data_IF_688809379113
#
_entry.id   IF_688809379113
#
_cell.length_a   1.000
_cell.length_b   1.000
_cell.length_c   1.000
_cell.angle_alpha   90.00
_cell.angle_beta   90.00
_cell.angle_gamma   90.00
#
_symmetry.space_group_name_H-M   'P 1'
#
loop_
_entity.id
_entity.type
_entity.pdbx_description
1 polymer ?
#
# COMPACT_ATOMS: atom_id res chain seq x y z
N UNK A 1 -18.78 29.17 -42.41
CA UNK A 1 -19.10 27.56 -41.49
C UNK A 1 -18.28 26.52 -41.09
N UNK A 2 -17.56 25.86 -42.33
CA UNK A 2 -16.77 24.61 -41.83
C UNK A 2 -15.37 25.62 -40.84
N UNK A 3 -14.76 26.20 -41.17
CA UNK A 3 -13.56 27.12 -40.03
C UNK A 3 -13.97 27.61 -38.80
N UNK A 4 -15.41 27.97 -38.40
CA UNK A 4 -15.59 28.60 -37.10
C UNK A 4 -16.36 27.19 -36.71
N UNK A 5 -16.70 25.52 -37.17
CA UNK A 5 -17.17 24.91 -36.24
C UNK A 5 -15.59 24.08 -35.79
N UNK A 6 -14.45 24.01 -37.00
CA UNK A 6 -13.91 23.57 -36.27
C UNK A 6 -12.84 24.02 -35.41
N UNK A 7 -13.07 25.59 -35.35
CA UNK A 7 -12.44 26.07 -34.02
C UNK A 7 -13.06 26.05 -32.48
N UNK A 8 -14.96 26.12 -33.09
CA UNK A 8 -15.32 25.78 -31.93
C UNK A 8 -15.43 24.39 -31.23
N UNK A 9 -14.96 23.28 -32.09
CA UNK A 9 -14.11 21.81 -31.94
C UNK A 9 -13.31 21.86 -30.86
N UNK A 10 -12.27 22.59 -31.63
CA UNK A 10 -11.03 22.89 -30.98
C UNK A 10 -10.61 23.17 -29.76
N UNK A 11 -11.72 24.60 -29.07
CA UNK A 11 -11.37 24.79 -28.05
C UNK A 11 -12.11 24.23 -27.29
N UNK A 12 -13.66 23.41 -27.51
CA UNK A 12 -14.48 22.64 -26.52
C UNK A 12 -13.23 21.51 -26.48
N UNK A 13 -12.48 20.72 -27.22
CA UNK A 13 -11.65 20.10 -26.99
C UNK A 13 -10.51 20.44 -26.14
N UNK A 14 -9.98 21.39 -26.40
CA UNK A 14 -9.13 22.19 -25.02
C UNK A 14 -9.56 22.32 -23.70
N UNK A 15 -10.85 22.40 -23.66
CA UNK A 15 -11.30 22.57 -22.57
C UNK A 15 -11.96 21.65 -21.52
N UNK A 16 -11.46 20.64 -22.20
CA UNK A 16 -11.82 19.06 -21.95
C UNK A 16 -10.35 18.63 -21.04
N UNK A 17 -9.53 18.75 -21.79
CA UNK A 17 -7.78 18.65 -20.98
C UNK A 17 -7.76 19.09 -19.49
N UNK A 18 -8.50 20.81 -19.38
CA UNK A 18 -7.93 20.97 -18.08
C UNK A 18 -8.86 21.26 -16.81
N UNK A 19 -9.07 19.66 -16.61
CA UNK A 19 -9.65 19.15 -15.75
C UNK A 19 -9.44 17.89 -15.17
N UNK A 20 -8.00 17.86 -15.01
CA UNK A 20 -7.63 16.99 -14.45
C UNK A 20 -7.28 17.25 -13.14
N UNK A 21 -8.37 16.79 -12.41
CA UNK A 21 -7.86 16.55 -11.08
C UNK A 21 -7.09 15.69 -10.51
N UNK A 22 -5.81 16.16 -10.20
CA UNK A 22 -5.13 15.04 -9.64
C UNK A 22 -4.52 15.36 -8.36
N UNK A 23 -5.90 14.41 -7.66
CA UNK A 23 -6.12 14.47 -7.12
C UNK A 23 -5.25 13.18 -6.06
N UNK A 24 -4.20 14.00 -5.39
CA UNK A 24 -2.88 13.36 -4.98
C UNK A 24 -3.62 12.34 -3.55
N UNK A 25 -4.06 11.55 -3.80
CA UNK A 25 -4.83 10.62 -2.88
C UNK A 25 -3.69 9.43 -2.34
N UNK A 26 -3.61 9.26 -0.94
CA UNK A 26 -2.42 8.56 -0.40
C UNK A 26 -2.82 7.04 -0.94
N UNK A 27 -1.33 6.28 -1.58
CA UNK A 27 -1.36 5.64 -2.45
C UNK A 27 -1.37 4.07 -1.32
N UNK A 28 -2.25 3.79 -0.93
CA UNK A 28 -2.29 2.76 0.14
C UNK A 28 -1.61 1.52 0.10
N UNK A 29 -2.24 1.13 -1.37
CA UNK A 29 -1.42 -0.10 -1.90
C UNK A 29 -0.34 -0.31 -1.98
N UNK A 30 0.31 1.22 -2.22
CA UNK A 30 2.09 0.88 -2.33
C UNK A 30 2.56 0.90 -1.22
N UNK A 31 1.92 1.61 -0.37
CA UNK A 31 2.36 1.63 1.32
C UNK A 31 2.09 0.06 1.72
N UNK A 32 1.29 -0.45 1.73
CA UNK A 32 0.94 -1.95 2.07
C UNK A 32 2.10 -2.66 1.42
N UNK A 33 2.61 -2.48 0.45
CA UNK A 33 4.03 -3.19 -0.59
C UNK A 33 5.17 -3.00 0.17
N UNK A 34 5.18 -1.54 0.68
CA UNK A 34 6.24 -0.99 1.49
C UNK A 34 6.85 -1.67 2.43
N UNK A 35 5.17 -2.05 3.30
CA UNK A 35 5.39 -2.21 4.75
C UNK A 35 5.70 -3.72 4.96
N UNK A 36 5.28 -4.35 3.83
CA UNK A 36 5.36 -5.84 4.09
C UNK A 36 6.89 -6.15 3.64
N UNK A 37 7.95 -5.09 2.90
CA UNK A 37 9.40 -5.20 2.82
C UNK A 37 10.09 -5.44 3.51
N UNK A 38 9.75 -3.84 4.46
CA UNK A 38 10.45 -3.79 5.61
C UNK A 38 10.20 -4.64 6.31
N UNK A 39 9.08 -5.39 6.67
CA UNK A 39 8.27 -6.09 8.05
C UNK A 39 9.07 -7.56 7.47
N UNK A 40 9.09 -8.08 6.09
CA UNK A 40 9.75 -9.25 6.14
C UNK A 40 11.49 -8.94 6.17
N UNK A 41 12.19 -7.91 6.07
CA UNK A 41 13.52 -7.52 6.39
C UNK A 41 13.47 -7.78 7.83
N UNK A 42 12.85 -6.50 8.34
CA UNK A 42 13.11 -6.93 10.15
C UNK A 42 12.72 -8.55 10.49
N UNK A 43 11.77 -9.12 10.50
CA UNK A 43 11.38 -10.36 10.61
C UNK A 43 12.38 -11.50 10.42
N UNK A 44 12.62 -11.46 8.92
CA UNK A 44 13.49 -12.19 7.97
C UNK A 44 14.52 -12.66 8.43
N UNK A 45 15.35 -11.00 8.15
CA UNK A 45 16.75 -10.91 7.88
C UNK A 45 17.21 -10.78 6.91
N UNK A 46 16.64 -10.97 6.19
CA UNK A 46 16.98 -10.91 4.53
C UNK A 46 17.69 -9.25 3.99
N UNK A 47 18.71 -8.93 4.39
CA UNK A 47 19.05 -7.48 3.08
C UNK A 47 18.83 -8.30 1.76
N UNK A 48 17.43 -7.63 1.27
CA UNK A 48 17.55 -8.43 0.10
C UNK A 48 17.90 -7.04 -0.75
N UNK A 49 18.63 -7.15 -2.36
CA UNK A 49 18.82 -6.73 -3.12
C UNK A 49 18.22 -5.78 -3.49
N UNK A 50 17.81 -4.20 -3.65
CA UNK A 50 17.27 -3.00 -4.06
C UNK A 50 16.94 -3.44 -5.73
N UNK A 51 16.13 -4.88 -6.16
CA UNK A 51 15.87 -4.78 -7.18
C UNK A 51 14.62 -4.29 -7.69
N UNK A 52 14.21 -3.58 -8.04
CA UNK A 52 13.06 -3.06 -9.21
C UNK A 52 12.28 -3.67 -9.74
N UNK A 53 11.49 -5.02 -9.11
CA UNK A 53 11.20 -5.86 -10.59
C UNK A 53 9.78 -5.57 -11.27
N UNK A 54 9.81 -5.19 -12.56
CA UNK A 54 9.15 -4.56 -13.65
C UNK A 54 7.66 -4.94 -13.24
N UNK A 55 6.65 -4.01 -13.16
CA UNK A 55 5.35 -3.93 -12.79
C UNK A 55 4.81 -4.94 -13.51
N UNK A 56 4.17 -6.32 -12.83
CA UNK A 56 3.09 -6.94 -13.47
C UNK A 56 2.07 -6.33 -13.31
N UNK A 57 1.47 -5.99 -14.17
CA UNK A 57 -0.43 -5.70 -14.98
C UNK A 57 -0.72 -6.05 -13.40
N UNK A 58 -1.51 -6.35 -12.63
CA UNK A 58 -2.14 -7.21 -11.66
C UNK A 58 -3.43 -6.38 -11.89
N UNK A 59 -4.22 -7.55 -13.12
CA UNK A 59 -5.63 -6.98 -13.24
C UNK A 59 -6.40 -7.38 -11.53
N UNK A 60 -7.18 -6.52 -11.76
CA UNK A 60 -7.85 -6.33 -10.42
C UNK A 60 -9.35 -7.33 -11.20
N UNK A 61 -9.79 -7.78 -9.58
CA UNK A 61 -10.73 -9.36 -9.35
C UNK A 61 -12.00 -8.94 -9.92
N UNK A 62 -12.17 -10.06 -11.67
CA UNK A 62 -13.95 -10.01 -11.94
C UNK A 62 -14.81 -9.84 -11.14
N UNK A 63 -16.01 -8.72 -11.34
CA UNK A 63 -17.13 -8.39 -11.14
C UNK A 63 -17.86 -9.32 -11.68
N UNK A 64 -19.32 -9.85 -11.56
CA UNK A 64 -19.81 -11.32 -11.30
C UNK A 64 -20.48 -10.75 -13.06
N UNK A 65 -20.77 -11.81 -13.54
CA UNK A 65 -21.35 -11.51 -14.92
C UNK A 65 -22.95 -11.38 -14.86
N UNK A 66 -23.46 -9.61 -15.11
CA UNK A 66 -24.32 -9.37 -15.55
C UNK A 66 -25.14 -10.23 -16.81
N UNK A 67 -25.83 -10.94 -16.67
CA UNK A 67 -26.59 -11.78 -17.44
C UNK A 67 -27.06 -10.95 -18.43
N UNK A 68 -26.56 -10.94 -19.78
CA UNK A 68 -26.70 -10.17 -20.68
C UNK A 68 -27.65 -11.22 -21.60
N UNK A 69 -29.34 -10.90 -21.49
CA UNK A 69 -29.93 -11.30 -21.50
C UNK A 69 -30.42 -11.61 -23.19
N UNK A 70 -30.12 -12.98 -23.83
CA UNK A 70 -30.66 -12.88 -25.10
C UNK A 70 -31.70 -13.15 -25.63
N UNK A 71 -32.01 -11.99 -26.09
CA UNK A 71 -32.98 -11.62 -26.77
C UNK A 71 -33.21 -12.37 -28.42
N UNK A 72 -33.61 -13.40 -28.41
CA UNK A 72 -33.91 -14.21 -29.36
C UNK A 72 -35.15 -13.33 -30.67
N UNK A 73 -34.83 -13.04 -31.47
CA UNK A 73 -35.43 -12.60 -32.58
C UNK A 73 -34.89 -11.80 -33.67
N UNK A 74 -34.11 -12.43 -35.03
CA UNK A 74 -35.25 -13.19 -35.98
C UNK A 74 -34.68 -12.40 -37.10
N UNK A 75 -33.91 -12.48 -38.13
CA UNK A 75 -34.26 -12.50 -39.69
C UNK A 75 -33.04 -11.48 -40.18
N UNK A 76 -32.33 -12.00 -41.11
CA UNK A 76 -32.28 -11.70 -42.46
C UNK A 76 -32.01 -9.73 -42.59
N UNK A 77 -30.82 -9.87 -43.65
CA UNK A 77 -29.65 -8.65 -44.83
C UNK A 77 -28.49 -8.56 -43.47
N UNK A 78 -27.81 -8.60 -44.86
CA UNK A 78 -26.39 -8.28 -44.83
C UNK A 78 -26.12 -6.94 -45.23
N UNK A 79 -25.30 -5.74 -44.46
CA UNK A 79 -25.27 -4.50 -45.12
C UNK A 79 -25.22 -3.44 -44.36
N UNK A 80 -24.70 -4.00 -42.64
CA UNK A 80 -24.53 -3.16 -41.24
C UNK A 80 -23.56 -3.48 -40.81
N UNK A 81 -22.47 -4.41 -40.85
CA UNK A 81 -21.68 -4.43 -40.37
C UNK A 81 -20.17 -3.75 -40.26
N UNK A 82 -19.92 -3.41 -41.66
CA UNK A 82 -18.91 -2.90 -41.82
C UNK A 82 -18.68 -1.43 -41.14
N UNK A 83 -19.46 -0.94 -40.74
CA UNK A 83 -19.81 0.82 -40.42
C UNK A 83 -19.56 0.55 -39.05
N UNK A 84 -19.95 -0.54 -38.03
CA UNK A 84 -19.63 -0.17 -36.89
C UNK A 84 -18.28 -0.71 -36.63
N UNK A 85 -17.40 -1.48 -37.08
CA UNK A 85 -16.36 -2.09 -37.02
C UNK A 85 -15.45 -1.00 -37.20
N UNK A 86 -15.42 0.07 -38.36
CA UNK A 86 -14.71 1.39 -38.46
C UNK A 86 -14.96 2.40 -37.53
N UNK A 87 -16.24 2.63 -37.23
CA UNK A 87 -16.66 3.32 -36.03
C UNK A 87 -15.54 2.85 -34.51
N UNK A 88 -15.37 1.74 -34.28
CA UNK A 88 -15.00 1.39 -33.17
C UNK A 88 -13.40 1.55 -33.01
N UNK A 89 -12.70 1.64 -34.13
CA UNK A 89 -11.13 1.89 -34.54
C UNK A 89 -10.86 3.13 -34.51
N UNK A 90 -11.49 4.16 -34.78
CA UNK A 90 -11.46 5.51 -35.12
C UNK A 90 -11.99 6.33 -33.72
N UNK A 91 -12.69 5.48 -32.66
CA UNK A 91 -12.46 5.78 -31.71
C UNK A 91 -11.10 5.58 -30.71
N UNK A 92 -10.46 4.56 -31.02
CA UNK A 92 -9.33 3.85 -30.19
C UNK A 92 -8.33 4.95 -30.48
N UNK A 93 -8.62 5.53 -31.77
CA UNK A 93 -7.24 6.94 -32.07
C UNK A 93 -7.54 7.98 -31.48
N UNK A 94 -8.81 8.47 -31.29
CA UNK A 94 -9.48 9.81 -30.67
C UNK A 94 -9.15 10.02 -29.36
N UNK A 95 -9.10 8.92 -28.85
CA UNK A 95 -9.12 8.85 -27.47
C UNK A 95 -7.97 8.00 -27.42
N UNK A 96 -6.29 8.73 -26.79
CA UNK A 96 -5.05 8.38 -26.25
C UNK A 96 -5.55 7.07 -25.27
N UNK A 97 -5.21 6.09 -24.64
CA UNK A 97 -5.32 4.92 -23.83
C UNK A 97 -5.19 5.74 -22.97
N UNK A 98 -6.17 6.54 -22.06
CA UNK A 98 -5.27 7.06 -20.78
C UNK A 98 -4.47 6.04 -20.02
N UNK A 99 -2.99 6.54 -19.99
CA UNK A 99 -2.21 5.70 -19.48
C UNK A 99 -2.94 5.99 -18.22
N UNK A 100 -2.82 4.49 -17.84
CA UNK A 100 -3.48 4.12 -16.20
C UNK A 100 -2.67 4.46 -15.51
N UNK A 101 -2.80 5.65 -14.83
CA UNK A 101 -2.60 6.01 -13.18
C UNK A 101 -1.42 5.08 -12.99
N UNK A 102 -0.17 5.27 -13.41
CA UNK A 102 1.15 5.03 -12.81
C UNK A 102 1.12 5.27 -11.44
N UNK A 103 0.89 4.41 -10.40
CA UNK A 103 0.65 4.15 -9.29
C UNK A 103 1.67 4.45 -8.49
N UNK A 104 1.87 6.06 -7.73
CA UNK A 104 2.88 6.51 -7.12
C UNK A 104 3.38 5.36 -5.62
N UNK A 105 4.80 4.81 -6.21
CA UNK A 105 5.59 4.02 -5.25
C UNK A 105 5.85 4.97 -4.09
N UNK A 106 5.50 4.44 -3.29
CA UNK A 106 6.10 4.55 -2.03
C UNK A 106 7.87 3.99 -1.89
N UNK A 107 8.59 5.29 -2.08
CA UNK A 107 10.00 5.55 -1.68
C UNK A 107 10.58 4.75 -0.20
N UNK A 108 11.33 4.25 -0.43
CA UNK A 108 11.74 3.27 1.00
C UNK A 108 13.15 3.15 0.76
N UNK A 109 13.73 4.28 -0.03
CA UNK A 109 15.30 3.48 -0.89
C UNK A 109 16.23 4.87 -0.25
N UNK A 110 15.86 6.04 0.90
CA UNK A 110 16.22 6.41 1.91
C UNK A 110 17.75 5.84 3.02
N UNK A 111 18.89 6.60 2.66
CA UNK A 111 19.98 5.93 3.76
C UNK A 111 19.16 5.68 5.13
N UNK A 112 18.28 6.85 5.59
CA UNK A 112 17.93 7.23 6.91
C UNK A 112 16.72 5.66 7.51
N UNK A 113 15.96 5.59 6.45
CA UNK A 113 14.88 4.22 6.42
C UNK A 113 15.75 2.87 6.39
N UNK A 114 16.89 2.91 5.54
CA UNK A 114 17.55 1.36 5.78
C UNK A 114 18.47 1.99 6.90
N UNK A 115 19.13 2.96 7.56
CA UNK A 115 19.66 2.56 9.08
C UNK A 115 18.85 2.79 10.37
N UNK A 116 17.66 3.22 10.12
CA UNK A 116 16.64 2.53 11.33
C UNK A 116 16.24 0.95 10.91
N UNK A 117 15.69 0.81 9.82
CA UNK A 117 15.05 -0.67 9.09
C UNK A 117 16.27 -1.68 10.05
N UNK A 118 17.54 -1.33 9.76
CA UNK A 118 18.98 -1.93 10.24
C UNK A 118 19.05 -2.18 11.56
N UNK A 119 18.77 -1.08 12.37
CA UNK A 119 18.26 -1.17 13.78
C UNK A 119 17.55 -1.64 13.84
N UNK A 120 16.45 -1.62 13.98
CA UNK A 120 15.33 -2.97 14.36
C UNK A 120 15.30 -4.30 13.55
N UNK A 121 15.90 -4.57 12.84
CA UNK A 121 16.35 -5.99 12.48
C UNK A 121 17.37 -6.47 13.05
N UNK A 122 17.93 -5.96 14.28
CA UNK A 122 19.53 -6.36 15.16
C UNK A 122 19.01 -6.42 16.13
N UNK A 123 17.85 -5.74 16.81
CA UNK A 123 17.11 -5.70 17.98
C UNK A 123 15.93 -7.08 17.82
N UNK A 124 15.33 -7.51 16.81
CA UNK A 124 14.25 -8.26 16.92
C UNK A 124 14.51 -9.57 17.29
N UNK A 125 15.67 -9.80 16.68
CA UNK A 125 15.71 -11.68 17.69
C UNK A 125 15.78 -11.66 19.63
N UNK A 126 16.11 -10.46 19.81
CA UNK A 126 16.23 -9.94 20.98
C UNK A 126 14.37 -9.57 21.59
N UNK A 127 14.01 -9.04 20.64
CA UNK A 127 12.14 -8.73 21.33
C UNK A 127 11.33 -10.01 20.68
N UNK A 128 11.76 -10.31 19.73
CA UNK A 128 10.71 -11.79 19.41
C UNK A 128 10.00 -13.03 20.66
N UNK A 129 11.77 -13.33 21.64
CA UNK A 129 11.30 -14.16 22.79
C UNK A 129 10.33 -13.40 23.77
N UNK A 130 10.01 -12.09 23.39
CA UNK A 130 9.37 -11.60 24.72
C UNK A 130 7.87 -11.64 23.82
N UNK A 131 7.71 -11.72 22.78
CA UNK A 131 6.37 -11.65 21.58
C UNK A 131 6.07 -12.98 21.97
N UNK A 132 7.07 -14.05 21.76
CA UNK A 132 6.70 -15.32 21.79
C UNK A 132 5.97 -15.68 23.62
N UNK A 133 6.32 -15.17 24.35
CA UNK A 133 6.09 -15.60 26.15
C UNK A 133 5.33 -15.23 25.98
N UNK A 134 4.62 -13.49 25.47
CA UNK A 134 3.57 -13.08 25.82
C UNK A 134 3.93 -11.86 26.30
N UNK A 135 4.97 -11.57 26.59
CA UNK A 135 5.06 -10.37 27.50
C UNK A 135 5.15 -9.22 26.85
N UNK A 136 5.30 -8.86 25.48
CA UNK A 136 4.93 -7.75 24.81
C UNK A 136 4.05 -7.99 23.52
N UNK A 137 3.30 -7.01 23.38
CA UNK A 137 2.49 -7.51 22.26
C UNK A 137 2.80 -6.07 21.19
N UNK A 138 1.63 -6.20 19.97
CA UNK A 138 1.64 -5.21 19.29
C UNK A 138 0.78 -4.18 19.46
N UNK A 139 0.72 -3.23 19.25
CA UNK A 139 -0.32 -1.80 19.41
C UNK A 139 -1.26 -1.41 18.52
N UNK A 140 -2.37 -0.90 18.65
CA UNK A 140 -2.89 -0.42 17.39
C UNK A 140 -2.37 0.57 16.64
N UNK A 141 -1.46 1.30 17.49
CA UNK A 141 -0.67 2.46 16.45
C UNK A 141 0.80 1.91 16.39
N UNK A 142 0.85 0.71 15.63
CA UNK A 142 1.74 0.02 14.92
C UNK A 142 3.00 -0.09 15.88
N UNK A 143 3.08 0.11 17.13
CA UNK A 143 4.27 -0.09 17.93
C UNK A 143 4.22 -0.82 18.72
N UNK A 144 5.25 -1.69 20.04
CA UNK A 144 5.31 -1.97 20.77
C UNK A 144 5.29 -2.45 22.25
N UNK A 145 4.19 -2.44 23.21
CA UNK A 145 3.89 -2.64 24.47
C UNK A 145 4.43 -3.25 25.08
N UNK A 146 4.57 -3.37 26.47
CA UNK A 146 4.84 -4.22 27.49
C UNK A 146 3.56 -4.69 28.01
N UNK A 147 3.30 -6.00 27.68
CA UNK A 147 1.80 -6.54 27.81
C UNK A 147 1.38 -6.50 29.05
N UNK A 148 2.62 -7.38 29.47
CA UNK A 148 2.56 -8.30 30.83
C UNK A 148 4.06 -8.55 31.32
N UNK A 149 4.15 -7.84 32.41
CA UNK A 149 5.37 -8.03 32.92
C UNK A 149 5.78 -8.65 33.99
N UNK A 150 4.58 -10.01 34.38
CA UNK A 150 4.94 -11.04 35.18
C UNK A 150 5.07 -12.02 34.32
N UNK A 151 5.16 -12.15 33.17
CA UNK A 151 5.60 -12.81 31.93
C UNK A 151 7.30 -12.82 32.15
N UNK A 152 7.83 -11.57 32.38
CA UNK A 152 9.42 -11.28 32.48
C UNK A 152 9.84 -11.64 34.02
N UNK A 153 10.80 -12.41 33.76
CA UNK A 153 11.67 -12.40 34.79
C UNK A 153 12.48 -10.58 35.72
N UNK A 154 12.32 -11.03 37.03
CA UNK A 154 12.84 -9.44 37.42
C UNK A 154 14.34 -8.87 37.08
N UNK A 155 15.12 -9.95 36.31
CA UNK A 155 16.61 -9.47 36.20
C UNK A 155 16.20 -8.93 34.80
N UNK A 156 15.39 -9.24 33.82
CA UNK A 156 15.40 -9.32 32.68
C UNK A 156 14.20 -7.75 32.20
N UNK A 157 13.48 -7.22 33.25
CA UNK A 157 12.45 -6.33 32.97
C UNK A 157 13.10 -4.61 32.73
N UNK A 158 14.07 -4.49 33.41
CA UNK A 158 14.74 -3.67 32.64
C UNK A 158 15.20 -3.42 30.87
N UNK A 159 15.74 -4.72 31.06
CA UNK A 159 16.08 -5.18 29.78
C UNK A 159 14.80 -4.85 28.34
N UNK A 160 13.90 -5.26 28.79
CA UNK A 160 12.57 -5.46 28.19
C UNK A 160 11.86 -3.89 27.58
N UNK A 161 12.19 -3.23 29.02
CA UNK A 161 11.46 -1.72 28.49
C UNK A 161 12.54 -1.07 27.80
N UNK A 162 13.63 -1.13 28.01
CA UNK A 162 14.84 -0.55 27.40
C UNK A 162 14.53 -1.28 25.67
N UNK A 163 14.21 -2.36 25.41
CA UNK A 163 13.99 -2.92 23.95
C UNK A 163 12.98 -2.64 23.53
N UNK A 164 11.71 -2.52 24.22
CA UNK A 164 10.46 -1.67 23.67
C UNK A 164 10.51 0.14 23.65
N UNK A 165 10.85 0.36 24.70
CA UNK A 165 11.63 1.83 24.00
C UNK A 165 12.43 1.91 22.84
N UNK A 166 13.56 1.57 23.06
CA UNK A 166 13.92 1.60 21.35
C UNK A 166 13.48 1.33 20.09
N UNK A 167 12.51 0.18 20.23
CA UNK A 167 11.95 -0.25 19.32
C UNK A 167 10.86 0.42 18.36
N UNK A 168 10.18 1.44 20.10
CA UNK A 168 8.89 2.79 19.51
C UNK A 168 10.08 3.70 19.12
N UNK A 169 11.09 4.00 19.54
CA UNK A 169 11.67 5.32 18.59
C UNK A 169 12.16 5.20 17.06
N UNK A 170 12.21 3.70 16.76
CA UNK A 170 12.61 3.66 15.24
C UNK A 170 11.50 3.25 15.02
N UNK A 171 10.60 2.90 15.24
CA UNK A 171 8.77 2.37 14.46
C UNK A 171 8.43 3.92 14.19
N UNK A 172 8.90 4.97 14.84
CA UNK A 172 7.81 6.58 14.93
C UNK A 172 8.85 6.76 13.97
N UNK A 173 10.19 6.67 13.73
CA UNK A 173 11.27 7.66 12.73
C UNK A 173 10.89 6.75 11.39
N UNK A 174 11.11 5.46 11.42
CA UNK A 174 10.85 5.19 9.95
C UNK A 174 9.47 5.66 9.78
N UNK A 175 8.11 5.91 10.20
CA UNK A 175 6.96 6.30 9.91
C UNK A 175 7.06 7.49 9.30
N UNK A 176 7.51 8.35 10.21
CA UNK A 176 8.10 9.69 9.40
C UNK A 176 8.80 10.02 8.39
N UNK A 177 9.70 9.16 8.24
CA UNK A 177 11.02 9.06 7.17
C UNK A 177 10.26 8.67 5.73
N UNK A 178 9.49 7.71 6.13
CA UNK A 178 8.56 7.04 4.78
C UNK A 178 8.03 8.27 4.30
N UNK A 179 7.34 8.99 5.21
CA UNK A 179 6.44 10.27 4.87
C UNK A 179 7.05 11.40 4.01
N UNK A 180 8.06 11.88 4.77
CA UNK A 180 9.58 13.02 4.63
C UNK A 180 10.02 12.70 2.93
N UNK A 181 10.72 11.23 2.67
CA UNK A 181 11.01 10.78 1.86
C UNK A 181 10.05 11.15 0.88
N UNK A 182 8.64 10.98 0.71
CA UNK A 182 8.06 10.51 -0.26
C UNK A 182 7.64 12.63 -0.57
N UNK A 183 7.90 12.63 0.24
CA UNK A 183 7.69 14.41 -0.24
C UNK A 183 6.18 15.17 0.32
N UNK A 184 5.67 13.76 1.24
CA UNK A 184 4.32 14.07 2.07
C UNK A 184 4.10 13.92 4.00
N UNK A 185 5.21 14.89 4.24
CA UNK A 185 4.70 14.21 6.05
C UNK A 185 3.48 14.35 6.21
N UNK A 186 2.10 15.00 5.85
CA UNK A 186 1.06 14.31 6.21
C UNK A 186 0.56 13.15 6.50
N UNK A 187 1.38 12.41 5.22
CA UNK A 187 0.93 11.16 4.96
C UNK A 187 1.37 10.22 6.52
N UNK A 188 2.11 10.89 7.23
CA UNK A 188 2.89 9.91 8.49
C UNK A 188 1.79 8.85 9.13
N UNK A 189 0.19 9.65 9.62
CA UNK A 189 -0.72 8.87 10.30
C UNK A 189 -1.23 7.44 9.45
N UNK A 190 -1.13 7.78 7.97
CA UNK A 190 -1.85 6.87 7.52
C UNK A 190 -1.42 5.11 7.09
N UNK A 191 0.51 5.72 6.99
CA UNK A 191 1.58 4.88 6.75
C UNK A 191 1.58 4.63 7.93
N UNK A 192 1.23 4.79 9.64
CA UNK A 192 1.37 3.99 11.06
C UNK A 192 0.32 3.63 10.60
N UNK A 193 -1.10 3.54 10.23
CA UNK A 193 -1.98 2.86 10.32
C UNK A 193 -2.07 1.71 9.36
N UNK A 194 -1.38 1.51 8.12
CA UNK A 194 -0.72 0.10 7.40
C UNK A 194 -0.03 -0.37 7.83
N UNK A 195 0.85 0.33 8.43
CA UNK A 195 2.06 -0.15 9.47
C UNK A 195 1.25 -0.77 10.12
N UNK A 196 1.19 -0.77 11.26
CA UNK A 196 -0.25 -0.94 11.87
C UNK A 196 -0.70 -2.42 12.09
N UNK A 197 -1.60 -2.27 11.24
CA UNK A 197 -1.92 -3.75 10.40
C UNK A 197 -1.34 -4.47 9.93
N UNK A 198 -0.17 -4.48 9.03
CA UNK A 198 0.93 -5.31 8.63
C UNK A 198 1.72 -5.70 9.34
N UNK A 199 2.06 -4.68 10.75
CA UNK A 199 2.99 -5.81 11.20
C UNK A 199 2.22 -7.32 12.17
N UNK A 200 0.64 -6.87 12.52
CA UNK A 200 -0.05 -7.77 12.90
C UNK A 200 0.01 -9.54 11.64
N UNK A 201 -0.91 -8.80 11.09
CA UNK A 201 -1.17 -9.57 9.54
C UNK A 201 0.23 -10.69 8.98
N UNK A 202 1.46 -9.63 8.73
CA UNK A 202 2.50 -10.02 7.89
C UNK A 202 3.76 -10.84 9.17
N UNK A 203 3.60 -9.65 10.07
CA UNK A 203 5.00 -9.91 10.82
C UNK A 203 5.06 -10.72 12.18
N UNK A 204 3.38 -10.48 12.45
CA UNK A 204 3.01 -11.19 13.87
C UNK A 204 2.97 -12.94 13.98
N UNK A 205 3.99 -13.63 14.58
CA UNK A 205 3.71 -15.09 14.75
C UNK A 205 2.42 -16.08 15.10
N UNK A 206 1.79 -17.22 14.89
CA UNK A 206 0.86 -17.60 16.30
C UNK A 206 1.28 -17.33 17.52
N UNK A 207 0.17 -16.86 18.30
CA UNK A 207 0.27 -16.66 19.46
C UNK A 207 0.79 -15.54 19.97
N UNK A 208 1.25 -14.56 19.21
CA UNK A 208 1.70 -13.27 19.36
C UNK A 208 0.08 -12.43 19.87
N UNK A 209 0.42 -11.33 20.42
CA UNK A 209 -0.61 -10.51 21.00
C UNK A 209 -0.32 -9.29 20.90
N UNK A 210 -1.77 -9.01 20.27
CA UNK A 210 -1.91 -7.33 19.54
C UNK A 210 -2.83 -7.14 20.38
N UNK A 211 -3.01 -4.99 20.13
CA UNK A 211 -4.50 -4.34 20.18
C UNK A 211 -5.25 -4.39 18.82
N UNK A 212 -6.69 -4.42 19.39
CA UNK A 212 -7.71 -3.98 19.11
C UNK A 212 -8.88 -3.52 18.98
N UNK A 213 -8.80 -2.48 19.08
CA UNK A 213 -10.38 -1.42 20.03
C UNK A 213 -10.18 -1.58 21.33
N UNK A 214 -8.64 -0.94 21.38
CA UNK A 214 -7.92 -1.05 23.14
C UNK A 214 -8.18 -1.99 23.28
N UNK A 215 -8.62 -3.52 23.17
CA UNK A 215 -8.68 -4.84 23.69
C UNK A 215 -7.37 -5.96 23.52
N UNK A 216 -6.53 -6.32 23.93
CA UNK A 216 -5.69 -7.50 23.68
C UNK A 216 -6.25 -8.73 23.19
N UNK A 217 -5.82 -9.08 22.22
CA UNK A 217 -6.20 -10.36 21.40
C UNK A 217 -4.92 -10.96 21.04
N UNK A 218 -4.91 -12.46 20.84
CA UNK A 218 -3.75 -13.36 20.33
C UNK A 218 -4.59 -13.47 18.81
N UNK A 219 -2.69 -13.85 18.15
CA UNK A 219 -3.15 -13.63 16.56
C UNK A 219 -3.22 -15.84 16.81
#
# INVERSE_FOLDING_TARGET
MRRILSVKLALASLLVVACVTINVYFPAAAAERAADQIIDQVTGGSAAPQSQAPSRPQQTPPEPPTSLRRHTTGDRSGMTGTVRLLAARVLEVLVPAAQAQESANIDISSPEIRAVTASMTSRFDQLEGYFASGAVGLTEDGLVELRDANAVPLAERALVKRLVAEDNRDRNTLYAEIARANAHPEWETDIRRIFARRWVERGAKPGWFYQQGGSWHQK
#
